data_IF_434981100553
#
_entry.id   IF_434981100553
#
_cell.length_a   1.000
_cell.length_b   1.000
_cell.length_c   1.000
_cell.angle_alpha   90.00
_cell.angle_beta   90.00
_cell.angle_gamma   90.00
#
_symmetry.space_group_name_H-M   'P 1'
#
loop_
_entity.id
_entity.type
_entity.pdbx_description
1 polymer ?
#
# COMPACT_ATOMS: atom_id res chain seq x y z
N UNK A 1 -20.49 -2.00 6.99
CA UNK A 1 -20.78 -0.87 6.62
C UNK A 1 -19.50 0.31 6.16
N UNK A 2 -18.75 0.36 7.40
CA UNK A 2 -17.69 1.55 6.93
C UNK A 2 -16.55 0.97 6.10
N UNK A 3 -16.11 -0.22 6.14
CA UNK A 3 -15.16 -0.88 5.14
C UNK A 3 -15.70 -0.34 3.69
N UNK A 4 -17.24 -0.73 3.56
CA UNK A 4 -17.69 -0.65 2.25
C UNK A 4 -17.33 0.81 1.89
N UNK A 5 -17.75 1.79 3.00
CA UNK A 5 -17.70 3.28 2.11
C UNK A 5 -16.17 3.43 2.32
N UNK A 6 -15.28 2.94 2.85
CA UNK A 6 -14.00 4.00 2.70
C UNK A 6 -13.76 2.89 1.75
N UNK A 7 -13.60 1.80 1.40
CA UNK A 7 -12.94 1.55 -0.13
C UNK A 7 -13.77 1.96 -1.28
N UNK A 8 -15.13 2.34 -1.57
CA UNK A 8 -15.67 3.08 -2.16
C UNK A 8 -15.07 4.68 -2.26
N UNK A 9 -14.76 4.87 -1.20
CA UNK A 9 -14.10 6.43 -1.39
C UNK A 9 -12.95 6.28 -1.98
N UNK A 10 -12.22 5.34 -1.30
CA UNK A 10 -10.90 5.72 -2.14
C UNK A 10 -10.74 5.29 -3.18
N UNK A 11 -11.58 4.10 -3.82
CA UNK A 11 -11.77 3.76 -5.64
C UNK A 11 -12.08 5.09 -6.11
N UNK A 12 -13.13 6.01 -5.43
CA UNK A 12 -13.57 7.37 -6.00
C UNK A 12 -12.32 8.44 -6.25
N UNK A 13 -11.96 8.07 -5.64
CA UNK A 13 -10.58 9.19 -5.14
C UNK A 13 -9.38 9.23 -6.32
N UNK A 14 -8.98 7.94 -5.87
CA UNK A 14 -7.88 7.35 -7.33
C UNK A 14 -8.39 7.75 -8.39
N UNK A 15 -9.34 7.78 -9.28
CA UNK A 15 -9.48 8.36 -10.00
C UNK A 15 -10.25 9.87 -10.21
N UNK A 16 -10.19 10.13 -9.82
CA UNK A 16 -10.68 11.54 -9.06
C UNK A 16 -9.14 13.01 -10.13
N UNK A 17 -10.16 13.74 -10.53
CA UNK A 17 -9.51 15.24 -11.14
C UNK A 17 -8.26 15.21 -10.05
N UNK A 18 -8.21 15.28 -8.71
CA UNK A 18 -6.79 15.25 -8.29
C UNK A 18 -5.80 14.66 -7.54
N UNK A 19 -6.57 13.40 -8.00
CA UNK A 19 -5.17 12.11 -8.29
C UNK A 19 -4.52 12.42 -9.13
N UNK A 20 -3.02 11.62 -8.70
CA UNK A 20 -1.88 12.09 -9.96
C UNK A 20 -1.00 11.19 -9.51
N UNK A 21 -0.49 10.56 -10.98
CA UNK A 21 0.68 9.13 -10.50
C UNK A 21 -0.25 8.21 -10.61
N UNK A 22 -0.96 7.89 -11.27
CA UNK A 22 -1.85 7.06 -11.49
C UNK A 22 -1.01 5.45 -11.89
N UNK A 23 -1.40 4.38 -11.12
CA UNK A 23 -0.54 3.66 -12.29
C UNK A 23 -1.22 2.38 -11.39
N UNK A 24 -1.96 1.33 -12.64
CA UNK A 24 -2.23 0.00 -12.59
C UNK A 24 -1.66 -1.21 -12.59
N UNK A 25 -2.14 -2.18 -12.10
CA UNK A 25 -1.05 -3.40 -12.09
C UNK A 25 -2.43 -4.58 -12.32
N UNK A 26 -2.29 -5.52 -13.78
CA UNK A 26 -3.51 -6.49 -13.71
C UNK A 26 -2.48 -7.62 -14.00
N UNK A 27 -3.12 -8.58 -13.16
CA UNK A 27 -2.38 -9.97 -12.33
C UNK A 27 -3.39 -10.81 -13.07
N UNK A 28 -2.72 -12.32 -13.16
CA UNK A 28 -4.31 -13.00 -13.13
C UNK A 28 -4.79 -13.84 -12.40
N UNK A 29 -4.16 -13.06 -11.42
CA UNK A 29 -5.56 -13.02 -9.84
C UNK A 29 -5.77 -12.34 -9.38
N UNK A 30 -5.28 -11.08 -9.78
CA UNK A 30 -5.96 -9.49 -8.76
C UNK A 30 -5.62 -8.21 -9.73
N UNK A 31 -6.11 -7.62 -9.57
CA UNK A 31 -6.27 -6.29 -10.38
C UNK A 31 -5.74 -4.90 -9.15
N UNK A 32 -4.92 -4.29 -9.35
CA UNK A 32 -4.57 -3.19 -8.49
C UNK A 32 -3.90 -1.94 -8.67
N UNK A 33 -4.46 -0.92 -8.22
CA UNK A 33 -4.45 0.64 -8.58
C UNK A 33 -4.29 1.11 -7.72
N UNK A 34 -3.51 2.38 -7.66
CA UNK A 34 -2.52 3.12 -7.60
C UNK A 34 -2.50 4.76 -7.69
N UNK A 35 -2.74 5.82 -6.97
CA UNK A 35 -2.56 6.92 -7.15
C UNK A 35 -2.26 8.23 -5.89
N UNK A 36 -1.80 9.16 -6.01
CA UNK A 36 -1.65 9.79 -4.69
C UNK A 36 -2.56 11.22 -5.09
N UNK A 37 -3.07 11.62 -3.74
CA UNK A 37 -3.53 12.43 -3.49
C UNK A 37 -3.00 13.80 -2.47
N UNK A 38 -2.00 14.81 -3.22
CA UNK A 38 -1.46 15.43 -2.16
C UNK A 38 -0.09 14.56 -1.39
N UNK A 39 -0.46 14.15 -0.39
CA UNK A 39 0.88 13.38 0.42
C UNK A 39 0.09 12.10 1.21
N UNK A 40 -1.22 11.78 0.50
CA UNK A 40 -1.43 10.48 0.43
C UNK A 40 -1.41 9.94 -0.26
N UNK A 41 -1.01 9.00 -0.21
CA UNK A 41 -1.04 7.28 -0.97
C UNK A 41 -2.64 6.38 -0.98
N UNK A 42 -3.36 6.51 -2.25
CA UNK A 42 -4.17 5.33 -1.91
C UNK A 42 -4.10 4.31 -3.25
N UNK A 43 -4.26 3.00 -2.67
CA UNK A 43 -4.43 2.30 -3.08
C UNK A 43 -5.40 0.95 -3.38
N UNK A 44 -5.92 0.11 -4.19
CA UNK A 44 -7.19 -0.81 -4.06
C UNK A 44 -6.39 -1.73 -4.43
N UNK A 45 -6.91 -2.90 -3.72
CA UNK A 45 -6.41 -3.83 -4.97
C UNK A 45 -7.55 -5.21 -4.52
N UNK A 46 -8.00 -5.60 -5.82
CA UNK A 46 -8.87 -6.64 -6.03
C UNK A 46 -8.48 -8.23 -6.52
N UNK A 47 -8.42 -8.85 -5.29
CA UNK A 47 -7.83 -10.54 -5.45
C UNK A 47 -9.29 -11.61 -6.01
N UNK A 48 -9.72 -11.43 -6.69
CA UNK A 48 -10.73 -12.36 -7.65
C UNK A 48 -11.08 -13.71 -7.44
N UNK A 49 -9.58 -14.21 -7.06
CA UNK A 49 -9.48 -15.68 -6.75
C UNK A 49 -10.02 -16.27 -5.31
N UNK A 50 -9.94 -14.81 -4.60
CA UNK A 50 -10.20 -15.14 -2.94
C UNK A 50 -11.24 -14.29 -2.50
N UNK A 51 -12.17 -14.05 -3.41
CA UNK A 51 -13.25 -12.68 -3.18
C UNK A 51 -12.71 -11.52 -2.19
N UNK A 52 -11.86 -11.04 -2.69
CA UNK A 52 -10.90 -10.25 -1.40
C UNK A 52 -11.02 -9.07 -1.85
N UNK A 53 -11.05 -8.02 -1.42
CA UNK A 53 -10.78 -6.44 -1.69
C UNK A 53 -10.14 -5.36 -0.67
N UNK A 54 -9.29 -5.13 -1.25
CA UNK A 54 -7.96 -3.88 -0.17
C UNK A 54 -8.13 -3.00 -0.57
N UNK A 55 -8.62 -1.97 0.27
CA UNK A 55 -8.19 -0.16 0.26
C UNK A 55 -7.47 0.06 1.12
N UNK A 56 -6.17 0.92 0.95
CA UNK A 56 -5.26 1.86 1.77
C UNK A 56 -5.31 3.33 1.11
N UNK A 57 -4.89 3.84 2.98
CA UNK A 57 -4.75 5.28 2.81
C UNK A 57 -3.25 5.13 3.13
N UNK A 58 -2.55 5.90 2.94
CA UNK A 58 -1.07 6.16 4.09
C UNK A 58 -0.36 7.45 3.69
N UNK A 59 0.42 7.89 4.19
CA UNK A 59 1.26 9.23 4.40
C UNK A 59 2.35 8.23 4.82
N UNK A 60 3.84 9.03 3.80
CA UNK A 60 4.99 8.68 4.00
C UNK A 60 5.67 10.46 4.49
N UNK A 61 5.73 10.13 6.20
CA UNK A 61 6.40 11.59 6.43
C UNK A 61 8.21 11.37 6.25
N UNK A 62 8.78 12.39 5.73
CA UNK A 62 10.38 12.41 5.94
C UNK A 62 10.59 12.52 7.39
N UNK A 63 11.52 11.87 8.21
CA UNK A 63 12.33 12.18 9.23
C UNK A 63 13.91 12.22 9.25
N UNK A 64 14.55 12.54 10.29
CA UNK A 64 15.62 12.77 9.75
C UNK A 64 16.48 11.78 10.05
N UNK A 65 16.07 10.52 10.23
CA UNK A 65 16.68 9.17 10.56
C UNK A 65 15.72 8.24 9.62
N UNK A 66 14.63 8.23 8.64
CA UNK A 66 14.74 7.66 7.45
C UNK A 66 13.05 8.12 7.08
N UNK A 67 11.83 7.42 6.86
CA UNK A 67 10.52 7.87 6.65
C UNK A 67 9.66 6.91 7.77
N UNK A 68 8.50 7.68 7.76
CA UNK A 68 7.46 7.09 8.56
C UNK A 68 6.74 7.19 7.68
N UNK A 69 6.01 5.38 8.02
CA UNK A 69 4.93 5.08 6.70
C UNK A 69 3.80 4.89 8.10
N UNK A 70 2.68 5.82 7.94
CA UNK A 70 1.30 5.44 8.37
C UNK A 70 0.16 5.47 7.39
N UNK A 71 -0.15 4.65 7.96
CA UNK A 71 -1.66 4.03 7.01
C UNK A 71 -3.15 3.40 7.63
N UNK A 72 -3.68 2.88 7.18
CA UNK A 72 -5.19 2.71 7.50
C UNK A 72 -5.69 1.23 6.57
N UNK A 73 -5.95 0.37 6.63
CA UNK A 73 -5.92 -0.40 5.85
C UNK A 73 -7.45 -1.15 6.10
N UNK A 74 -8.70 -1.42 4.79
CA UNK A 74 -9.93 -1.97 4.93
C UNK A 74 -9.81 -2.83 3.80
N UNK A 75 -10.70 -4.14 5.04
CA UNK A 75 -10.90 -4.92 3.98
C UNK A 75 -12.31 -5.59 3.45
N UNK A 76 -12.77 -6.22 2.30
CA UNK A 76 -13.51 -6.52 2.30
C UNK A 76 -13.43 -7.92 1.95
N UNK A 77 -14.94 -8.66 1.38
CA UNK A 77 -15.16 -10.21 1.07
C UNK A 77 -15.02 -11.40 2.41
N UNK A 78 -15.22 -12.76 2.16
CA UNK A 78 -15.70 -13.70 2.84
C UNK A 78 -14.49 -14.21 3.73
N UNK A 79 -13.35 -14.32 3.16
CA UNK A 79 -11.86 -14.32 3.63
C UNK A 79 -11.38 -13.18 4.17
N UNK A 80 -10.89 -13.50 5.54
CA UNK A 80 -9.69 -12.55 6.07
C UNK A 80 -8.72 -12.65 5.99
N UNK A 81 -8.43 -12.39 4.36
CA UNK A 81 -6.80 -12.39 4.34
C UNK A 81 -5.56 -11.79 4.78
N UNK A 82 -6.65 -11.00 5.07
CA UNK A 82 -5.36 -9.19 5.91
C UNK A 82 -6.28 -8.77 6.95
N UNK A 83 -5.41 -8.55 8.36
CA UNK A 83 -6.01 -7.79 9.04
C UNK A 83 -6.18 -5.84 8.86
N UNK A 84 -7.30 -5.69 8.82
CA UNK A 84 -7.96 -4.07 8.87
C UNK A 84 -7.56 -3.16 9.93
N UNK A 85 -7.18 -2.35 9.73
CA UNK A 85 -6.72 -1.49 11.04
C UNK A 85 -5.61 -0.11 10.39
N UNK A 86 -5.11 0.10 10.99
CA UNK A 86 -3.81 1.12 11.41
C UNK A 86 -2.82 0.09 11.32
N UNK A 87 -1.85 0.80 10.42
CA UNK A 87 -0.39 0.21 10.56
C UNK A 87 0.50 1.58 10.50
N UNK A 88 1.73 1.28 10.82
CA UNK A 88 2.95 2.35 11.09
C UNK A 88 3.96 1.73 10.89
N UNK A 89 5.15 1.90 10.04
CA UNK A 89 6.21 1.48 10.26
C UNK A 89 7.41 2.63 9.81
N UNK A 90 8.87 2.58 10.35
CA UNK A 90 9.66 3.19 10.19
C UNK A 90 11.06 2.42 8.82
N UNK A 91 10.92 3.02 8.10
CA UNK A 91 11.90 2.72 6.67
C UNK A 91 13.11 3.46 7.02
N UNK A 92 13.88 2.59 7.66
CA UNK A 92 15.26 3.00 7.81
C UNK A 92 15.72 3.30 6.33
N UNK A 93 16.84 4.45 6.50
CA UNK A 93 17.92 4.75 5.48
C UNK A 93 18.47 3.45 4.59
N UNK A 94 19.02 2.98 3.20
CA UNK A 94 19.37 1.64 3.04
C UNK A 94 20.76 2.10 3.17
N UNK A 95 21.90 1.04 3.84
CA UNK A 95 23.10 1.39 4.09
C UNK A 95 23.57 1.31 2.54
N UNK A 96 24.15 2.86 2.88
CA UNK A 96 24.66 3.14 1.15
C UNK A 96 26.16 1.83 0.88
N UNK A 97 25.48 1.24 0.12
CA UNK A 97 25.97 0.40 -0.32
C UNK A 97 27.83 0.62 -1.80
N UNK A 98 28.70 0.37 -0.69
CA UNK A 98 29.87 0.79 -1.41
C UNK A 98 29.91 -0.08 -2.72
N UNK A 99 30.09 0.52 -4.27
CA UNK A 99 30.37 -0.18 -5.44
C UNK A 99 31.67 -1.21 -5.24
N UNK A 100 31.07 -2.73 -5.02
CA UNK A 100 32.91 -3.62 -4.83
C UNK A 100 32.37 -4.42 -3.22
N UNK A 101 31.32 -3.60 -2.30
CA UNK A 101 31.09 -4.56 -1.74
C UNK A 101 29.92 -5.23 -1.38
N UNK A 102 30.01 -6.68 -2.06
CA UNK A 102 28.79 -7.75 -1.89
C UNK A 102 28.45 -7.96 -0.68
N UNK A 103 26.95 -7.24 -0.73
CA UNK A 103 26.11 -7.44 0.58
C UNK A 103 25.67 -8.73 0.37
N UNK A 104 26.22 -9.93 1.16
CA UNK A 104 26.02 -10.77 1.55
C UNK A 104 25.02 -11.29 2.87
N UNK A 105 23.81 -11.15 1.86
CA UNK A 105 22.78 -11.47 3.43
C UNK A 105 21.80 -10.54 3.82
N UNK A 106 20.81 -10.32 3.48
CA UNK A 106 19.18 -10.42 4.08
C UNK A 106 18.21 -11.04 3.44
N UNK A 107 18.09 -12.27 3.75
CA UNK A 107 16.55 -12.65 3.57
C UNK A 107 15.67 -11.67 4.20
N UNK A 108 15.30 -10.85 3.70
CA UNK A 108 13.75 -10.20 3.78
C UNK A 108 12.88 -10.94 3.31
N UNK A 109 12.11 -11.80 4.12
CA UNK A 109 11.22 -12.37 4.23
C UNK A 109 9.92 -10.73 4.15
N UNK A 110 9.73 -10.52 2.61
CA UNK A 110 8.24 -9.93 2.90
C UNK A 110 7.26 -9.93 3.43
N UNK A 111 7.02 -9.68 4.71
CA UNK A 111 5.49 -10.44 5.29
C UNK A 111 4.43 -9.89 4.16
N UNK A 112 4.01 -10.99 3.88
CA UNK A 112 2.69 -10.83 3.11
C UNK A 112 1.65 -10.54 3.68
#
# INVERSE_FOLDING_TARGET
MFAQRLFNLVSQLIFSRWARGYEEHHGACEDAYAARLGPLLLEVNRCFVLDHDDAFISIRVPIPRGKLHLGYVVCLGEDEIRQPGFYGYLQKPLPRVQPGQAVLGSDEEFPF
#
